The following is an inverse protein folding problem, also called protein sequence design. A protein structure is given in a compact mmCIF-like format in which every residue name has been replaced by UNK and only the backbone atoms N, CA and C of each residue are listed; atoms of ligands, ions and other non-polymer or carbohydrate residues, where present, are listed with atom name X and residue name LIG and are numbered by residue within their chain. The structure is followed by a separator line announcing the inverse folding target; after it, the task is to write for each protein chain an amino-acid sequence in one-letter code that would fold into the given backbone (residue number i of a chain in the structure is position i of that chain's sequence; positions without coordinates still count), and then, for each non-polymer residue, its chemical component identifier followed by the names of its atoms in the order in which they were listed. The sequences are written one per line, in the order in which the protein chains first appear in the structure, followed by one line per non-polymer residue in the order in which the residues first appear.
data_IF_115374989156
#
_entry.id   IF_115374989156
#
_cell.length_a   1.000
_cell.length_b   1.000
_cell.length_c   1.000
_cell.angle_alpha   90.00
_cell.angle_beta   90.00
_cell.angle_gamma   90.00
#
_symmetry.space_group_name_H-M   'P 1'
#
loop_
_entity.id
_entity.type
_entity.pdbx_description
1 polymer ?
#
# COMPACT_ATOMS: atom_id res chain seq x y z
N UNK A 1 -7.02 -1.71 -14.35
CA UNK A 1 -6.40 -0.57 -13.65
C UNK A 1 -4.90 -0.25 -14.23
N UNK A 2 -4.39 1.17 -14.19
CA UNK A 2 -3.06 1.52 -14.20
C UNK A 2 -2.53 1.57 -12.99
N UNK A 3 -0.87 1.31 -13.13
CA UNK A 3 -0.22 1.35 -11.77
C UNK A 3 -0.49 1.62 -11.05
N UNK A 4 -0.65 3.30 -11.18
CA UNK A 4 -0.89 4.49 -10.00
C UNK A 4 -1.85 4.36 -9.53
N UNK A 5 -2.88 3.94 -10.40
CA UNK A 5 -4.36 3.86 -9.74
C UNK A 5 -4.71 1.85 -8.55
N UNK A 6 -3.16 1.05 -9.15
CA UNK A 6 -3.23 0.31 -7.89
C UNK A 6 -2.57 0.88 -6.68
N UNK A 7 -1.22 1.75 -7.28
CA UNK A 7 -0.68 2.18 -6.08
C UNK A 7 -1.83 3.14 -4.52
N UNK A 8 -2.31 4.08 -5.43
CA UNK A 8 -3.15 4.90 -4.70
C UNK A 8 -5.04 3.51 -3.96
N UNK A 9 -4.60 3.27 -4.64
CA UNK A 9 -5.78 1.91 -3.83
C UNK A 9 -5.41 1.36 -2.74
N UNK A 10 -3.95 1.02 -3.04
CA UNK A 10 -3.71 -0.16 -1.58
C UNK A 10 -3.14 0.87 -0.62
N UNK A 11 -2.68 2.46 -0.76
CA UNK A 11 -2.75 3.07 0.30
C UNK A 11 -4.12 3.39 0.86
N UNK A 12 -4.77 3.66 -0.17
CA UNK A 12 -6.20 4.06 1.11
C UNK A 12 -6.79 2.47 1.48
N UNK A 13 -6.59 1.37 1.11
CA UNK A 13 -6.74 0.10 1.43
C UNK A 13 -5.76 -0.03 3.10
N UNK A 14 -4.50 0.64 2.87
CA UNK A 14 -3.94 0.93 4.51
C UNK A 14 -4.05 1.71 5.58
N UNK A 15 -4.21 2.81 4.71
CA UNK A 15 -5.54 3.92 5.33
C UNK A 15 -6.46 3.80 6.49
N UNK A 16 -7.00 2.57 5.30
CA UNK A 16 -8.54 2.27 6.28
C UNK A 16 -7.92 1.25 7.59
N UNK A 17 -6.96 0.26 7.43
CA UNK A 17 -6.43 -0.80 8.31
C UNK A 17 -6.04 0.43 9.58
N UNK A 18 -5.15 1.57 9.21
CA UNK A 18 -4.65 1.92 10.61
C UNK A 18 -6.29 2.95 11.26
N UNK A 19 -6.90 3.96 9.88
CA UNK A 19 -8.10 4.30 10.77
C UNK A 19 -8.89 3.09 11.94
N UNK A 20 -9.05 1.88 11.24
CA UNK A 20 -9.40 0.74 12.45
C UNK A 20 -8.47 0.72 13.88
N UNK A 21 -7.27 0.92 13.68
CA UNK A 21 -6.20 0.51 14.77
C UNK A 21 -6.38 2.02 15.86
N UNK A 22 -6.90 3.31 15.13
CA UNK A 22 -6.91 4.29 16.11
C UNK A 22 -7.80 5.08 16.81
N UNK A 23 -8.90 3.87 16.69
CA UNK A 23 -10.23 3.84 17.48
C UNK A 23 -9.74 3.28 18.57
N UNK A 24 -10.51 4.05 19.84
CA UNK A 24 -9.76 3.79 21.13
C UNK A 24 -10.80 2.59 21.72
N UNK A 25 -10.75 1.15 21.15
CA UNK A 25 -10.65 -0.37 21.61
C UNK A 25 -9.77 -1.20 21.82
N UNK A 26 -9.34 -2.15 22.71
CA UNK A 26 -8.55 -3.16 22.73
C UNK A 26 -8.78 -3.86 21.18
N UNK A 27 -7.54 -3.53 20.56
CA UNK A 27 -7.28 -4.13 19.24
C UNK A 27 -6.01 -5.16 19.14
N UNK A 28 -5.47 -6.05 18.55
CA UNK A 28 -5.06 -7.42 18.32
C UNK A 28 -4.17 -6.50 16.84
N UNK A 29 -2.94 -5.88 17.41
CA UNK A 29 -2.07 -5.32 16.87
C UNK A 29 -1.06 -5.88 15.91
N UNK A 30 -1.37 -7.67 16.08
CA UNK A 30 -0.62 -8.60 15.42
C UNK A 30 -1.39 -8.61 14.03
N UNK A 31 -2.95 -8.85 13.97
CA UNK A 31 -3.94 -8.90 13.47
C UNK A 31 -3.78 -7.49 12.62
N UNK A 32 -3.57 -6.36 12.96
CA UNK A 32 -3.44 -5.60 12.23
C UNK A 32 -2.27 -5.01 11.02
N UNK A 33 -1.50 -5.57 11.75
CA UNK A 33 -0.01 -5.71 10.89
C UNK A 33 0.08 -6.41 10.24
N UNK A 34 -0.53 -8.05 10.41
CA UNK A 34 -0.76 -8.77 9.19
C UNK A 34 -1.41 -8.41 8.12
N UNK A 35 -2.84 -7.84 8.28
CA UNK A 35 -3.78 -6.79 7.25
C UNK A 35 -3.04 -5.68 6.35
N UNK A 36 -1.83 -4.93 7.31
CA UNK A 36 -0.58 -4.00 6.20
C UNK A 36 -0.47 -4.88 5.28
N UNK A 37 0.07 -5.81 6.06
CA UNK A 37 1.43 -7.00 5.31
C UNK A 37 0.46 -7.22 4.03
N UNK A 38 -0.66 -7.86 4.45
CA UNK A 38 -1.41 -8.42 3.12
C UNK A 38 -1.36 -7.93 1.99
N UNK A 39 -2.27 -5.92 1.75
CA UNK A 39 -2.37 -5.10 0.87
C UNK A 39 -0.92 -4.77 0.77
N UNK A 40 -0.20 -4.53 1.36
CA UNK A 40 1.53 -3.94 0.92
C UNK A 40 2.32 -5.30 -0.49
N UNK A 41 1.96 -6.33 0.15
CA UNK A 41 2.84 -7.61 -0.59
C UNK A 41 1.81 -8.29 -1.85
N UNK A 42 0.49 -7.70 -2.16
CA UNK A 42 -0.13 -7.90 -3.29
C UNK A 42 1.24 -8.02 -4.28
N UNK A 43 1.30 -9.31 -5.10
CA UNK A 43 2.09 -9.10 -6.13
C UNK A 43 1.47 -7.74 -7.31
N UNK A 44 0.21 -7.56 -7.30
CA UNK A 44 -0.31 -6.64 -8.55
C UNK A 44 0.36 -4.88 -7.58
N UNK A 45 -0.04 -5.13 -6.63
CA UNK A 45 0.91 -3.53 -5.85
C UNK A 45 2.06 -3.71 -5.89
N UNK A 46 2.89 -4.93 -5.68
CA UNK A 46 4.46 -4.53 -5.86
C UNK A 46 4.88 -4.24 -7.00
N UNK A 47 4.31 -5.15 -7.98
CA UNK A 47 4.78 -4.88 -9.30
C UNK A 47 4.34 -3.25 -10.41
N UNK A 48 3.22 -3.10 -9.31
CA UNK A 48 2.94 -1.70 -9.88
C UNK A 48 3.53 -0.42 -9.45
N UNK A 49 4.13 -0.60 -7.82
CA UNK A 49 4.97 0.36 -7.34
C UNK A 49 6.13 0.18 -8.23
N UNK A 50 7.12 -0.64 -8.66
CA UNK A 50 8.12 -1.36 -9.07
C UNK A 50 8.36 -0.85 -10.50
N UNK A 51 7.11 -1.06 -11.33
CA UNK A 51 6.91 -0.10 -12.59
C UNK A 51 6.79 1.44 -12.34
N UNK A 52 5.87 1.92 -11.79
CA UNK A 52 6.13 3.65 -11.28
C UNK A 52 7.41 3.74 -10.67
N UNK A 53 8.20 3.27 -10.06
CA UNK A 53 9.81 3.61 -9.16
C UNK A 53 10.83 3.45 -10.65
N UNK A 54 10.32 2.84 -11.47
CA UNK A 54 11.36 3.00 -13.03
C UNK A 54 11.25 3.84 -13.71
N UNK A 55 9.77 4.46 -13.90
CA UNK A 55 9.17 5.38 -14.68
C UNK A 55 10.03 6.86 -14.12
N UNK A 56 9.73 6.97 -12.79
CA UNK A 56 10.34 8.13 -12.17
C UNK A 56 11.92 8.40 -12.17
N UNK A 57 12.57 7.27 -12.20
CA UNK A 57 13.76 7.30 -12.50
C UNK A 57 14.21 7.75 -13.39
N UNK A 58 13.53 7.29 -14.90
CA UNK A 58 13.93 7.69 -16.01
C UNK A 58 13.91 8.99 -16.30
N UNK A 59 12.88 9.64 -15.60
CA UNK A 59 12.60 11.24 -15.55
C UNK A 59 13.61 12.16 -15.39
N UNK A 60 13.96 11.57 -14.14
CA UNK A 60 14.98 12.02 -13.49
C UNK A 60 16.74 12.41 -13.81
N UNK A 61 16.95 11.56 -14.89
CA UNK A 61 18.06 11.45 -15.83
C UNK A 61 17.65 12.25 -17.08
N UNK A 62 16.85 12.80 -16.94
CA UNK A 62 16.84 13.67 -18.52
C UNK A 62 16.82 15.25 -18.92
#
# INVERSE_FOLDING_TARGET
MTDQQLAIQAIGEAQLILEEYLQPRPQDNERILDKLIEVLERPDVMAAVSRLQQRSCFELRK
#
